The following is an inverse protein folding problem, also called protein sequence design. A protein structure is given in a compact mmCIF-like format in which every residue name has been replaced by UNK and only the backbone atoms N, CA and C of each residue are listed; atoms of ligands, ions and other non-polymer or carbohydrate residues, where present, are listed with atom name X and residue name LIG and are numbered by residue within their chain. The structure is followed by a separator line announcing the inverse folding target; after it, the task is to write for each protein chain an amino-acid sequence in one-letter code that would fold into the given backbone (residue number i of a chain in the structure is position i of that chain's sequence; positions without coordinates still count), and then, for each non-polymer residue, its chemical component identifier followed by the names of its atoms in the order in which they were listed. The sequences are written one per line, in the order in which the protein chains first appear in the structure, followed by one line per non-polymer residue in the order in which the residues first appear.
data_IF_174261087201
#
_entry.id   IF_174261087201
#
_cell.length_a   1.000
_cell.length_b   1.000
_cell.length_c   1.000
_cell.angle_alpha   90.00
_cell.angle_beta   90.00
_cell.angle_gamma   90.00
#
_symmetry.space_group_name_H-M   'P 1'
#
loop_
_entity.id
_entity.type
_entity.pdbx_description
1 polymer ?
#
# COMPACT_ATOMS: atom_id res chain seq x y z
N UNK A 1 -18.94 13.62 -21.06
CA UNK A 1 -18.30 12.77 -19.76
C UNK A 1 -17.49 12.65 -19.21
N UNK A 2 -16.87 12.23 -18.07
CA UNK A 2 -15.88 12.26 -17.73
C UNK A 2 -14.69 11.02 -18.37
N UNK A 3 -13.76 11.04 -18.40
CA UNK A 3 -12.87 10.52 -19.59
C UNK A 3 -12.65 9.50 -18.32
N UNK A 4 -13.19 8.34 -18.46
CA UNK A 4 -12.89 7.28 -17.48
C UNK A 4 -11.22 6.87 -17.59
N UNK A 5 -11.10 7.12 -16.26
CA UNK A 5 -9.16 6.95 -16.15
C UNK A 5 -8.78 5.50 -16.07
N UNK A 6 -7.56 5.77 -17.02
CA UNK A 6 -7.05 4.91 -18.37
C UNK A 6 -6.46 3.66 -16.68
N UNK A 7 -7.47 2.89 -16.47
CA UNK A 7 -6.51 2.04 -15.12
C UNK A 7 -5.43 0.93 -15.94
N UNK A 8 -3.97 1.05 -15.70
CA UNK A 8 -3.00 0.59 -16.69
C UNK A 8 -2.59 -1.00 -16.04
N UNK A 9 -3.13 -1.20 -14.58
CA UNK A 9 -3.12 -2.57 -14.14
C UNK A 9 -3.95 -3.42 -14.84
N UNK A 10 -5.29 -2.63 -15.50
CA UNK A 10 -6.40 -3.56 -16.23
C UNK A 10 -6.43 -3.77 -17.58
N UNK A 11 -5.35 -3.49 -17.83
CA UNK A 11 -5.01 -3.67 -19.39
C UNK A 11 -4.53 -5.14 -19.61
N UNK A 12 -4.90 -5.23 -21.48
CA UNK A 12 -4.49 -6.84 -21.81
C UNK A 12 -3.14 -6.71 -21.58
N UNK A 13 -2.53 -8.29 -20.72
CA UNK A 13 -1.21 -8.43 -20.84
C UNK A 13 -0.44 -8.56 -22.43
N UNK A 14 0.77 -8.60 -22.41
CA UNK A 14 1.26 -8.47 -23.69
C UNK A 14 1.96 -10.14 -23.69
N UNK A 15 1.27 -11.30 -22.96
CA UNK A 15 1.88 -12.43 -23.66
C UNK A 15 0.00 -13.17 -23.52
N UNK A 16 0.28 -13.89 -24.60
CA UNK A 16 -1.28 -14.39 -24.92
C UNK A 16 -0.69 -16.03 -24.73
N UNK A 17 -1.93 -16.80 -24.71
CA UNK A 17 -1.92 -18.28 -24.64
C UNK A 17 -1.24 -18.77 -23.70
N UNK A 18 -1.41 -18.12 -22.73
CA UNK A 18 -0.26 -18.47 -21.48
C UNK A 18 -0.57 -19.75 -20.89
N UNK A 19 -1.63 -20.46 -20.98
CA UNK A 19 -2.17 -22.07 -20.62
C UNK A 19 -0.96 -22.84 -21.85
N UNK A 20 -0.88 -22.37 -22.95
CA UNK A 20 -0.02 -23.10 -23.96
C UNK A 20 1.90 -23.17 -24.02
N UNK A 21 2.42 -22.15 -22.83
CA UNK A 21 3.42 -21.80 -22.49
C UNK A 21 3.98 -22.85 -22.06
N UNK A 22 5.74 -23.27 -21.97
CA UNK A 22 6.10 -23.97 -21.26
C UNK A 22 6.47 -23.50 -19.92
N UNK A 23 6.58 -24.20 -19.08
CA UNK A 23 6.77 -23.84 -17.57
C UNK A 23 7.98 -22.71 -17.50
N UNK A 24 9.04 -23.46 -18.23
CA UNK A 24 10.22 -22.16 -18.57
C UNK A 24 10.04 -21.16 -19.10
N UNK A 25 8.77 -20.82 -20.29
CA UNK A 25 8.78 -20.07 -20.60
C UNK A 25 7.76 -18.68 -19.83
N UNK A 26 6.81 -19.39 -18.98
CA UNK A 26 6.10 -18.66 -18.19
C UNK A 26 7.17 -18.10 -17.12
N UNK A 27 7.86 -18.54 -16.42
CA UNK A 27 9.09 -18.47 -15.21
C UNK A 27 9.77 -17.16 -15.98
N UNK A 28 10.37 -17.43 -16.87
CA UNK A 28 11.31 -16.30 -17.46
C UNK A 28 10.60 -15.22 -17.46
N UNK A 29 9.45 -15.27 -18.48
CA UNK A 29 8.18 -13.79 -18.89
C UNK A 29 7.42 -13.22 -17.45
N UNK A 30 7.36 -13.85 -16.22
CA UNK A 30 7.33 -13.63 -14.76
C UNK A 30 8.55 -12.84 -14.57
N UNK A 31 9.56 -13.49 -14.60
CA UNK A 31 10.90 -12.50 -14.02
C UNK A 31 11.29 -11.05 -14.59
N UNK A 32 10.87 -11.27 -16.15
CA UNK A 32 11.14 -10.49 -16.91
C UNK A 32 10.21 -9.26 -16.95
N UNK A 33 8.83 -9.61 -16.59
CA UNK A 33 7.48 -8.46 -15.79
C UNK A 33 8.25 -8.48 -14.90
N UNK A 34 9.02 -8.35 -13.69
CA UNK A 34 9.33 -8.38 -12.36
C UNK A 34 10.54 -7.78 -11.89
N UNK A 35 11.30 -7.41 -12.94
CA UNK A 35 12.28 -6.59 -13.02
C UNK A 35 12.25 -5.35 -13.49
N UNK A 36 11.00 -5.11 -14.19
CA UNK A 36 10.53 -3.27 -14.65
C UNK A 36 9.84 -3.05 -13.09
N UNK A 37 9.58 -3.67 -12.42
CA UNK A 37 9.32 -3.09 -11.10
C UNK A 37 10.14 -2.10 -10.14
N UNK A 38 11.13 -2.19 -9.88
CA UNK A 38 12.18 -1.31 -9.30
C UNK A 38 12.30 -0.02 -10.37
N UNK A 39 12.42 -0.05 -11.44
CA UNK A 39 12.22 0.85 -12.14
C UNK A 39 11.33 1.93 -11.83
N UNK A 40 10.20 1.31 -11.87
CA UNK A 40 8.57 1.95 -11.67
C UNK A 40 8.61 2.54 -10.33
N UNK A 41 9.21 2.31 -8.97
CA UNK A 41 9.35 2.70 -8.02
C UNK A 41 10.13 3.79 -7.86
N UNK A 42 11.35 3.67 -8.80
CA UNK A 42 12.68 5.23 -8.58
C UNK A 42 11.53 5.54 -9.53
N UNK A 43 10.85 5.72 -10.48
CA UNK A 43 10.33 7.10 -11.23
C UNK A 43 9.14 7.87 -9.87
N UNK A 44 8.91 7.03 -8.80
CA UNK A 44 7.74 7.70 -7.69
C UNK A 44 8.68 8.10 -6.97
N UNK A 45 10.30 8.00 -6.88
CA UNK A 45 10.50 9.01 -5.57
C UNK A 45 10.79 9.93 -4.92
N UNK A 46 10.08 11.03 -5.77
CA UNK A 46 10.07 12.56 -5.12
C UNK A 46 8.59 12.33 -4.21
N UNK A 47 7.38 11.50 -4.69
CA UNK A 47 6.39 11.23 -3.86
C UNK A 47 6.75 10.17 -2.86
N UNK A 48 7.20 9.44 -2.94
CA UNK A 48 7.66 8.67 -1.66
C UNK A 48 8.40 9.57 -0.94
N UNK A 49 9.57 9.94 -0.96
CA UNK A 49 10.07 11.02 0.06
C UNK A 49 9.12 12.18 0.22
N UNK A 50 7.92 12.93 -0.12
CA UNK A 50 7.29 13.70 0.40
C UNK A 50 6.60 12.67 1.59
N UNK A 51 5.71 11.74 1.21
CA UNK A 51 4.93 11.09 1.96
C UNK A 51 5.61 10.31 3.00
N UNK A 52 7.17 9.76 3.11
CA UNK A 52 7.57 9.63 4.50
C UNK A 52 8.51 10.21 5.12
N UNK A 53 8.42 11.81 4.58
CA UNK A 53 9.02 12.90 5.51
C UNK A 53 7.45 13.64 6.21
N UNK A 54 6.47 13.50 5.74
CA UNK A 54 5.13 13.84 6.22
C UNK A 54 4.76 12.65 7.35
N UNK A 55 4.72 11.37 7.09
CA UNK A 55 4.36 10.37 7.91
C UNK A 55 5.91 10.32 9.28
N UNK A 56 6.80 10.49 9.23
CA UNK A 56 7.57 10.84 10.07
C UNK A 56 7.94 11.97 10.80
N UNK A 57 7.67 13.05 10.64
CA UNK A 57 6.91 14.17 11.32
C UNK A 57 6.15 14.01 12.46
N UNK A 58 5.13 13.03 11.89
CA UNK A 58 3.50 12.37 12.79
C UNK A 58 4.67 11.60 13.96
N UNK A 59 4.92 10.63 13.73
CA UNK A 59 5.48 9.69 14.25
C UNK A 59 6.48 9.92 15.37
N UNK A 60 7.42 11.29 15.10
CA UNK A 60 8.18 11.74 15.75
C UNK A 60 7.61 12.61 16.90
N UNK A 61 6.25 13.12 16.65
CA UNK A 61 5.57 14.04 17.47
C UNK A 61 4.12 13.32 18.30
N UNK A 62 4.70 11.98 17.88
CA UNK A 62 3.86 10.88 18.89
C UNK A 62 3.02 10.73 18.46
N UNK A 63 2.58 10.19 17.32
CA UNK A 63 1.17 9.63 16.50
C UNK A 63 1.55 8.03 16.10
N UNK A 64 1.42 7.97 14.99
CA UNK A 64 0.97 6.25 14.69
C UNK A 64 1.15 6.17 13.35
N UNK A 65 1.55 5.08 12.47
CA UNK A 65 1.21 5.11 11.25
C UNK A 65 0.17 3.87 11.24
N UNK A 66 -0.91 4.19 10.14
CA UNK A 66 -1.72 3.18 9.86
C UNK A 66 -1.69 3.00 8.94
N UNK A 67 -1.62 1.44 8.17
CA UNK A 67 -1.89 1.24 6.67
C UNK A 67 -3.41 0.79 6.59
N UNK A 68 -4.13 0.56 5.56
CA UNK A 68 -5.79 0.48 5.18
C UNK A 68 -5.76 -0.49 4.01
N UNK A 69 -6.04 -1.51 3.76
CA UNK A 69 -6.15 -2.04 2.22
C UNK A 69 -7.00 -3.16 2.18
N UNK A 70 -7.40 -3.66 1.04
CA UNK A 70 -7.54 -5.03 0.94
C UNK A 70 -6.92 -6.02 -0.23
N UNK A 71 -7.25 -7.35 -0.08
CA UNK A 71 -7.21 -8.22 -0.75
C UNK A 71 -5.39 -8.15 -0.48
N UNK A 72 -4.19 -8.67 -1.29
CA UNK A 72 -2.92 -8.48 -1.41
C UNK A 72 -2.76 -7.03 -1.56
N UNK A 73 -3.07 -5.79 -0.95
CA UNK A 73 -3.09 -4.84 -0.44
C UNK A 73 -2.91 -4.31 0.88
N UNK A 74 -3.98 -5.21 1.84
CA UNK A 74 -4.23 -5.20 3.31
C UNK A 74 -3.45 -5.93 3.43
N UNK A 75 -2.78 -7.54 2.94
CA UNK A 75 -2.02 -8.42 3.48
C UNK A 75 -0.80 -7.56 3.50
N UNK A 76 0.19 -7.20 2.56
CA UNK A 76 0.96 -6.48 2.45
C UNK A 76 1.16 -5.35 3.39
N UNK A 77 0.28 -4.70 3.57
CA UNK A 77 0.47 -3.56 4.74
C UNK A 77 0.35 -4.41 6.44
N UNK A 78 -0.17 -5.01 6.73
CA UNK A 78 -0.14 -6.14 8.09
C UNK A 78 1.23 -6.61 8.15
N UNK A 79 1.76 -7.34 7.41
CA UNK A 79 3.24 -7.82 6.69
C UNK A 79 4.52 -6.98 7.69
N UNK A 80 4.20 -5.34 6.54
CA UNK A 80 5.09 -4.80 6.89
C UNK A 80 4.88 -4.35 8.27
N UNK A 81 3.24 -4.45 8.86
CA UNK A 81 3.08 -3.26 10.23
C UNK A 81 3.86 -4.31 11.28
N UNK A 82 3.69 -5.67 10.92
CA UNK A 82 3.94 -6.80 12.34
C UNK A 82 5.24 -6.82 12.05
N UNK A 83 6.15 -6.54 11.51
CA UNK A 83 7.94 -7.43 10.85
C UNK A 83 8.30 -5.94 11.78
N UNK A 84 7.74 -5.04 12.53
CA UNK A 84 8.19 -3.83 12.93
C UNK A 84 8.31 -3.75 14.30
N UNK A 85 7.81 -4.45 15.16
CA UNK A 85 8.16 -4.47 16.90
C UNK A 85 9.23 -5.68 16.93
N UNK A 86 9.29 -7.06 15.86
CA UNK A 86 10.11 -7.76 15.90
C UNK A 86 11.78 -7.60 15.67
N UNK A 87 11.87 -6.10 15.06
CA UNK A 87 12.79 -5.81 14.03
C UNK A 87 13.62 -4.63 14.58
N UNK A 88 12.69 -4.10 15.22
CA UNK A 88 13.49 -2.71 15.85
C UNK A 88 12.75 -2.27 17.37
N UNK A 89 12.22 -3.47 17.54
CA UNK A 89 12.05 -2.86 19.33
C UNK A 89 11.22 -2.23 19.46
N UNK A 90 10.32 -1.74 18.69
CA UNK A 90 8.98 -0.67 18.99
C UNK A 90 8.00 -1.42 19.34
N UNK A 91 7.19 -0.81 20.04
CA UNK A 91 5.71 -0.98 20.20
C UNK A 91 4.82 -1.73 19.39
N UNK A 92 3.92 -2.70 19.30
CA UNK A 92 2.59 -3.03 18.80
C UNK A 92 1.83 -2.25 17.89
N UNK A 93 1.85 -1.04 18.35
CA UNK A 93 0.77 0.19 17.92
C UNK A 93 1.34 1.40 17.23
N UNK A 94 2.74 1.30 17.30
CA UNK A 94 3.19 2.24 16.56
C UNK A 94 2.76 2.44 15.28
N UNK A 95 3.06 1.10 14.16
CA UNK A 95 2.79 0.40 12.97
C UNK A 95 1.10 0.01 13.37
N UNK A 96 0.47 0.01 12.29
CA UNK A 96 -0.91 -0.76 12.62
C UNK A 96 -1.21 -0.89 11.05
N UNK A 97 -1.83 -2.56 10.97
CA UNK A 97 -1.84 -2.82 9.62
C UNK A 97 -3.53 -3.42 9.45
N UNK A 98 -4.49 -2.78 8.58
CA UNK A 98 -5.99 -2.93 8.89
C UNK A 98 -6.12 -3.31 7.46
N UNK A 99 -7.06 -3.98 7.26
CA UNK A 99 -7.78 -5.10 5.67
C UNK A 99 -9.25 -5.30 6.01
N UNK A 100 -9.53 -5.15 4.84
CA UNK A 100 -11.11 -5.14 4.63
C UNK A 100 -11.50 -6.80 4.65
N UNK A 101 -12.21 -6.88 5.65
CA UNK A 101 -13.02 -8.30 6.39
C UNK A 101 -12.07 -8.76 7.43
N UNK A 102 -11.30 -8.10 7.92
CA UNK A 102 -10.37 -8.22 9.32
C UNK A 102 -9.71 -9.26 9.23
N UNK A 103 -9.48 -9.95 11.08
CA UNK A 103 -8.26 -10.98 10.42
C UNK A 103 -8.62 -11.92 9.67
N UNK A 104 -9.17 -12.47 9.30
CA UNK A 104 -10.15 -13.67 9.21
C UNK A 104 -9.80 -13.14 7.15
N UNK A 105 -9.82 -12.05 6.79
CA UNK A 105 -9.31 -11.61 5.15
C UNK A 105 -7.63 -12.06 5.44
N UNK A 106 -6.86 -11.77 6.16
CA UNK A 106 -5.35 -12.11 6.25
C UNK A 106 -5.47 -13.87 5.47
N UNK A 107 -5.89 -14.50 5.94
CA UNK A 107 -5.82 -16.21 5.43
C UNK A 107 -6.96 -16.51 4.43
N UNK A 108 -8.10 -16.15 4.13
CA UNK A 108 -9.42 -16.32 3.85
C UNK A 108 -9.66 -14.81 3.22
N UNK A 109 -10.32 -15.10 1.83
CA UNK A 109 -11.07 -14.29 0.91
C UNK A 109 -12.29 -14.26 1.33
N UNK A 110 -12.36 -12.43 2.00
CA UNK A 110 -14.20 -12.22 2.46
C UNK A 110 -14.35 -11.51 1.35
N UNK A 111 -15.67 -12.18 0.80
CA UNK A 111 -16.13 -11.03 -0.31
C UNK A 111 -16.84 -10.31 -0.09
N UNK A 112 -16.85 -9.16 -0.72
CA UNK A 112 -17.89 -7.91 -0.82
C UNK A 112 -17.08 -7.29 0.35
N UNK A 113 -16.00 -7.58 1.24
CA UNK A 113 -15.50 -6.58 2.61
C UNK A 113 -15.18 -5.49 1.70
N UNK A 114 -14.28 -5.52 0.63
CA UNK A 114 -13.50 -4.26 -0.23
C UNK A 114 -14.64 -3.00 -0.86
N UNK A 115 -15.83 -3.43 -0.60
CA UNK A 115 -17.14 -2.99 -1.22
C UNK A 115 -17.61 -1.89 -0.08
N UNK A 116 -17.94 -2.30 1.03
CA UNK A 116 -18.07 -1.40 2.31
C UNK A 116 -17.39 -0.35 2.17
N UNK A 117 -17.69 0.93 1.72
CA UNK A 117 -17.25 2.29 1.90
C UNK A 117 -17.13 2.86 3.08
N UNK A 118 -18.11 2.43 3.92
CA UNK A 118 -18.05 2.88 5.67
C UNK A 118 -16.66 2.04 6.87
N UNK A 119 -17.07 0.50 6.51
CA UNK A 119 -16.30 -0.02 7.19
C UNK A 119 -15.08 0.19 7.18
N UNK A 120 -14.13 0.95 6.70
CA UNK A 120 -12.81 1.12 7.02
C UNK A 120 -12.25 2.58 7.83
N UNK A 121 -13.63 3.48 7.26
CA UNK A 121 -13.64 4.84 8.60
C UNK A 121 -13.63 3.99 9.84
N UNK A 122 -14.73 2.99 10.24
CA UNK A 122 -15.36 2.34 11.54
C UNK A 122 -13.57 1.21 12.51
N UNK A 123 -12.94 0.91 10.99
CA UNK A 123 -11.87 0.05 11.31
C UNK A 123 -10.76 0.94 12.22
N UNK A 124 -10.46 2.09 11.48
CA UNK A 124 -9.74 3.22 11.81
C UNK A 124 -10.09 3.44 13.51
N UNK A 125 -11.37 3.89 13.79
CA UNK A 125 -12.07 4.43 14.73
C UNK A 125 -12.14 3.31 16.27
N UNK A 126 -11.92 2.08 15.41
CA UNK A 126 -11.42 1.04 16.95
C UNK A 126 -10.41 1.16 17.03
N UNK A 127 -9.43 1.21 16.64
CA UNK A 127 -8.08 2.28 17.44
C UNK A 127 -7.70 3.13 17.53
N UNK A 128 -9.09 4.04 17.57
CA UNK A 128 -9.18 5.45 18.16
C UNK A 128 -8.28 6.28 17.43
N UNK A 129 -7.98 6.29 16.03
CA UNK A 129 -7.46 7.02 15.38
C UNK A 129 -7.26 8.77 15.51
N UNK A 130 -6.50 9.51 15.21
CA UNK A 130 -6.68 10.76 15.92
C UNK A 130 -5.23 11.24 15.28
N UNK A 131 -5.54 12.95 15.27
CA UNK A 131 -5.20 13.43 14.13
C UNK A 131 -3.63 13.85 14.17
N UNK A 132 -3.10 13.19 15.36
CA UNK A 132 -1.76 12.76 15.38
C UNK A 132 -1.15 11.92 14.57
N UNK A 133 -1.90 10.98 14.26
CA UNK A 133 -1.66 9.81 13.37
C UNK A 133 -1.77 10.03 11.72
N UNK A 134 -0.54 9.53 10.91
CA UNK A 134 -0.96 9.03 9.84
C UNK A 134 -1.58 7.91 8.81
N UNK A 135 -2.05 8.27 8.02
CA UNK A 135 -2.99 6.83 7.41
C UNK A 135 -2.50 6.84 6.19
N UNK A 136 -2.53 5.51 6.01
CA UNK A 136 -1.91 5.33 4.24
C UNK A 136 -2.55 4.36 3.72
N UNK A 137 -3.48 4.93 2.96
CA UNK A 137 -4.36 3.77 1.58
C UNK A 137 -3.65 3.26 0.75
N UNK A 138 -3.68 1.63 0.98
CA UNK A 138 -2.61 1.29 -0.15
C UNK A 138 -3.86 0.30 -0.98
N UNK A 139 -4.12 0.53 -2.51
CA UNK A 139 -5.18 0.24 -3.14
C UNK A 139 -4.01 0.14 -4.84
N UNK A 140 -3.74 -1.05 -4.93
CA UNK A 140 -3.59 -1.22 -6.90
C UNK A 140 -4.42 -0.31 -7.68
N UNK A 141 -5.56 -0.72 -7.82
CA UNK A 141 -6.65 -0.18 -8.53
C UNK A 141 -7.07 1.26 -8.00
N UNK A 142 -6.70 1.74 -6.76
CA UNK A 142 -6.75 3.17 -6.87
C UNK A 142 -8.60 3.15 -6.19
N UNK A 143 -9.11 2.14 -6.61
CA UNK A 143 -10.62 2.51 -6.45
C UNK A 143 -11.72 1.95 -5.25
N UNK A 144 -10.50 1.17 -4.68
CA UNK A 144 -11.44 0.25 -3.83
C UNK A 144 -12.14 0.98 -2.35
N UNK A 145 -13.36 0.65 -2.30
CA UNK A 145 -14.41 1.53 -1.51
C UNK A 145 -14.17 1.31 -0.44
N UNK A 146 -13.80 0.35 0.17
CA UNK A 146 -12.98 0.50 1.42
C UNK A 146 -12.37 1.43 1.86
N UNK A 147 -10.94 1.40 1.15
CA UNK A 147 -10.21 2.35 1.35
C UNK A 147 -10.36 3.90 1.00
N UNK A 148 -10.86 4.00 -0.39
CA UNK A 148 -11.24 5.67 -0.73
C UNK A 148 -12.06 6.18 0.69
N UNK A 149 -13.26 5.36 0.80
CA UNK A 149 -14.34 5.87 1.69
C UNK A 149 -13.39 6.14 3.68
N UNK A 150 -12.33 5.57 3.91
CA UNK A 150 -11.73 5.68 5.07
C UNK A 150 -10.43 7.02 4.69
N UNK A 151 -10.31 6.55 3.86
CA UNK A 151 -9.22 7.94 3.83
C UNK A 151 -9.91 9.26 3.58
N UNK A 152 -11.04 9.26 2.69
CA UNK A 152 -12.01 10.29 2.70
C UNK A 152 -12.51 10.42 4.00
N UNK A 153 -12.56 9.99 4.58
CA UNK A 153 -13.53 10.56 6.60
C UNK A 153 -12.25 10.60 7.29
N UNK A 154 -11.16 9.86 7.09
CA UNK A 154 -9.90 10.36 8.08
C UNK A 154 -9.03 11.54 7.97
N UNK A 155 -9.33 12.14 6.23
CA UNK A 155 -8.85 13.85 6.10
C UNK A 155 -9.73 14.62 6.14
N UNK A 156 -11.14 14.27 6.38
CA UNK A 156 -12.29 15.18 6.84
C UNK A 156 -12.24 15.31 8.51
N UNK A 157 -11.80 14.26 9.21
CA UNK A 157 -11.50 14.50 10.85
C UNK A 157 -10.03 14.96 10.85
N UNK A 158 -9.28 15.95 10.07
CA UNK A 158 -8.16 16.54 10.19
C UNK A 158 -7.03 15.36 10.48
N UNK A 159 -6.93 14.31 10.25
CA UNK A 159 -5.81 13.34 9.88
C UNK A 159 -5.07 13.53 8.41
N UNK A 160 -4.00 12.92 8.79
CA UNK A 160 -2.91 13.14 7.45
C UNK A 160 -2.81 12.33 6.71
N UNK A 161 -3.15 12.20 5.67
CA UNK A 161 -3.57 11.02 5.22
C UNK A 161 -2.11 10.86 3.59
N UNK A 162 -2.08 9.77 3.41
CA UNK A 162 -1.35 9.49 2.14
C UNK A 162 -2.10 8.06 1.39
N UNK A 163 -1.39 7.87 0.19
CA UNK A 163 -1.61 6.44 -0.73
C UNK A 163 -1.06 6.25 -1.41
N UNK A 164 -0.78 5.04 -1.62
CA UNK A 164 -0.34 3.85 -2.52
C UNK A 164 -0.67 3.34 -3.74
N UNK A 165 -0.70 3.66 -4.82
CA UNK A 165 -1.83 2.93 -6.21
C UNK A 165 -0.63 2.87 -7.44
N UNK A 166 -0.93 2.16 -8.08
CA UNK A 166 -0.87 1.32 -9.08
C UNK A 166 -1.12 2.10 -10.62
N UNK A 167 -2.15 3.08 -10.71
CA UNK A 167 -2.44 3.65 -11.57
C UNK A 167 -3.00 5.52 -11.41
N UNK A 168 -2.19 6.45 -12.13
CA UNK A 168 -2.42 7.20 -12.33
C UNK A 168 -4.06 8.69 -12.23
N UNK A 169 -4.46 9.11 -11.14
CA UNK A 169 -4.84 10.29 -11.67
C UNK A 169 -6.42 9.61 -10.53
N UNK A 170 -5.73 8.56 -9.72
CA UNK A 170 -7.43 7.45 -9.00
C UNK A 170 -8.47 8.26 -8.53
N UNK A 171 -10.06 7.87 -7.94
CA UNK A 171 -10.37 8.22 -6.86
C UNK A 171 -9.49 8.50 -5.22
N UNK A 172 -8.50 7.32 -5.12
CA UNK A 172 -7.55 7.28 -3.98
C UNK A 172 -6.81 8.61 -3.65
N UNK A 173 -6.49 8.65 -4.86
CA UNK A 173 -5.08 9.87 -5.19
C UNK A 173 -5.74 10.91 -4.97
N UNK A 174 -7.02 11.28 -5.27
CA UNK A 174 -7.63 12.55 -5.04
C UNK A 174 -8.18 13.06 -3.80
N UNK A 175 -8.42 12.12 -2.77
CA UNK A 175 -8.57 12.40 -1.49
C UNK A 175 -7.86 12.81 -0.46
N UNK A 176 -6.49 12.45 -0.61
CA UNK A 176 -5.31 12.44 -0.13
C UNK A 176 -4.39 13.55 -0.13
N UNK A 177 -3.36 13.39 1.17
CA UNK A 177 -2.70 15.14 0.46
C UNK A 177 -1.34 14.57 0.46
N UNK A 178 -0.80 13.31 0.04
CA UNK A 178 0.48 12.35 0.16
C UNK A 178 -0.03 11.36 -0.87
N UNK A 179 -0.31 11.27 -1.90
CA UNK A 179 -0.44 10.52 -2.89
C UNK A 179 1.35 10.02 -3.45
N UNK A 180 1.06 8.53 -3.77
CA UNK A 180 1.75 7.75 -4.42
C UNK A 180 1.39 6.69 -5.55
N UNK A 181 2.21 7.51 -7.12
CA UNK A 181 1.38 6.72 -8.20
C UNK A 181 2.45 5.90 -8.51
N UNK A 182 2.28 5.19 -8.78
CA UNK A 182 3.90 3.44 -8.82
C UNK A 182 2.72 2.91 -10.26
N UNK A 183 3.38 3.32 -11.71
CA UNK A 183 2.75 3.04 -12.65
C UNK A 183 3.96 1.68 -13.61
N UNK A 184 3.05 0.90 -13.31
CA UNK A 184 4.04 -0.90 -13.20
C UNK A 184 3.75 -1.25 -14.61
N UNK A 185 2.36 -0.62 -15.59
CA UNK A 185 1.67 -1.19 -16.59
C UNK A 185 1.08 -2.39 -16.24
N UNK A 186 0.59 -3.21 -17.46
CA UNK A 186 -0.13 -4.25 -16.83
C UNK A 186 0.53 -5.72 -16.80
N UNK A 187 -0.39 -6.28 -15.76
CA UNK A 187 0.20 -7.27 -15.46
C UNK A 187 0.87 -8.68 -16.19
N UNK A 188 1.54 -9.99 -15.66
CA UNK A 188 2.12 -11.15 -16.51
C UNK A 188 0.31 -11.89 -16.72
N UNK A 189 -0.59 -11.63 -15.73
CA UNK A 189 -1.69 -12.30 -15.81
C UNK A 189 -2.59 -11.07 -15.68
N UNK A 190 -3.34 -11.30 -16.92
CA UNK A 190 -4.26 -9.61 -17.07
C UNK A 190 -4.99 -9.51 -15.70
N UNK A 191 -5.05 -8.27 -15.29
CA UNK A 191 -5.95 -8.02 -13.51
C UNK A 191 -5.51 -8.68 -12.27
N UNK A 192 -4.19 -9.01 -12.64
CA UNK A 192 -3.68 -9.99 -11.52
C UNK A 192 -2.49 -9.05 -10.66
N UNK A 193 -3.50 -8.20 -9.85
CA UNK A 193 -2.46 -6.87 -9.18
C UNK A 193 -1.71 -7.34 -7.43
N UNK A 194 -1.69 -9.21 -7.32
CA UNK A 194 -1.23 -9.26 -6.69
C UNK A 194 0.31 -10.04 -7.28
N UNK A 195 0.49 -9.67 -8.79
CA UNK A 195 2.04 -9.33 -9.09
C UNK A 195 2.37 -8.20 -9.03
N UNK A 196 2.90 -7.41 -10.00
CA UNK A 196 4.13 -6.39 -9.96
C UNK A 196 3.49 -5.61 -9.34
N UNK A 197 2.25 -4.94 -9.21
CA UNK A 197 1.31 -3.88 -8.30
C UNK A 197 1.90 -4.20 -6.70
N UNK A 198 1.73 -5.67 -6.19
CA UNK A 198 1.86 -6.01 -5.47
C UNK A 198 3.48 -5.86 -4.92
N UNK A 199 4.51 -6.64 -5.55
CA UNK A 199 5.53 -6.63 -5.60
C UNK A 199 5.91 -4.77 -5.24
N UNK A 200 5.45 -3.88 -6.10
CA UNK A 200 5.60 -2.32 -5.94
C UNK A 200 5.35 -1.64 -4.64
N UNK A 201 4.31 -2.34 -4.46
CA UNK A 201 3.82 -1.58 -2.59
C UNK A 201 4.23 -2.19 -1.63
N UNK A 202 4.81 -3.78 -2.06
CA UNK A 202 5.85 -3.93 -1.07
C UNK A 202 7.38 -3.17 -0.83
N UNK A 203 7.68 -3.09 -1.68
CA UNK A 203 9.03 -2.29 -1.99
C UNK A 203 9.13 -0.76 -1.49
N UNK A 204 7.82 -0.70 -1.68
CA UNK A 204 7.31 1.39 -0.73
C UNK A 204 7.13 0.89 0.54
N UNK A 205 6.09 0.14 0.74
CA UNK A 205 6.08 0.01 2.27
C UNK A 205 7.63 -0.46 3.27
N UNK A 206 8.35 -1.28 2.83
CA UNK A 206 9.29 -1.63 3.32
C UNK A 206 10.42 0.18 3.59
N UNK A 207 10.45 0.85 2.22
CA UNK A 207 10.96 1.87 2.15
C UNK A 207 11.04 3.06 3.49
N UNK A 208 9.35 3.30 3.29
CA UNK A 208 8.88 4.16 4.40
C UNK A 208 8.85 3.63 5.85
N UNK A 209 8.48 2.32 6.32
CA UNK A 209 8.79 1.77 7.51
C UNK A 209 10.40 1.61 7.93
N UNK A 210 10.99 1.18 7.39
CA UNK A 210 12.71 0.91 7.73
C UNK A 210 13.46 2.37 7.97
N UNK A 211 12.81 3.54 6.62
CA UNK A 211 13.19 5.02 7.14
C UNK A 211 12.78 5.67 8.16
N UNK A 212 11.62 5.45 8.66
CA UNK A 212 10.54 6.04 9.78
C UNK A 212 11.50 5.18 11.41
N UNK A 213 12.20 3.74 11.14
CA UNK A 213 12.47 3.29 12.14
C UNK A 213 13.99 3.81 12.34
N UNK A 214 15.09 4.14 11.03
CA UNK A 214 15.71 4.44 11.14
C UNK A 214 16.22 6.43 11.97
N UNK A 215 15.22 6.84 11.44
CA UNK A 215 14.93 7.80 11.64
C UNK A 215 14.67 8.31 13.29
N UNK A 216 13.93 7.19 13.68
CA UNK A 216 13.53 7.05 15.41
C UNK A 216 14.51 6.52 16.19
N UNK A 217 16.39 6.59 15.72
CA UNK A 217 17.35 6.13 16.38
C UNK A 217 17.13 4.70 16.54
N UNK A 218 16.37 3.21 15.65
CA UNK A 218 16.15 1.99 15.92
C UNK A 218 17.13 1.45 15.01
N UNK A 219 18.19 1.86 14.54
CA UNK A 219 19.48 1.37 13.63
C UNK A 219 20.74 1.90 14.14
N UNK A 220 21.29 1.86 14.82
CA UNK A 220 23.02 2.20 14.84
C UNK A 220 24.05 1.79 13.74
N UNK A 221 24.63 2.56 13.02
CA UNK A 221 25.37 2.31 11.88
C UNK A 221 24.41 1.54 10.92
N UNK A 222 24.33 0.34 10.42
CA UNK A 222 23.66 -0.75 9.95
C UNK A 222 23.32 -1.97 10.28
N UNK A 223 23.45 -1.67 11.71
CA UNK A 223 22.52 -2.76 12.63
C UNK A 223 21.27 -2.43 13.35
N UNK A 224 20.38 -2.98 13.53
CA UNK A 224 19.23 -3.33 14.98
C UNK A 224 20.05 -2.47 16.11
N UNK A 225 19.11 -1.79 16.44
CA UNK A 225 19.57 -1.72 18.05
C UNK A 225 18.22 -2.44 18.74
N UNK A 226 18.52 -3.16 19.55
CA UNK A 226 17.45 -4.28 20.42
C UNK A 226 16.94 -2.90 21.62
#
# INVERSE_FOLDING_TARGET
MPKKAYKTTEQSSKYQQLEKMSVKSLLEGINREDQTVPNAVKKSMPQINKLTNAALKKVKAGGRLFYIGAGTSGRLGIVDASECPPTFGVKHDLVIGLIAGGDKAIRKAVEFAEDDVNQGWLDLLKHKVNEKDFVIGIAASGTTPYVVGALKMAKKNGITTGCITCNKNTPLAKVVQFPIEIIVGPEFVTGSTRMKAGTAQKLVLNMISTTIMIKLGRVKGNKMVD
#
